data_IF_497817056804
#
_entry.id   IF_497817056804
#
_cell.length_a   1.000
_cell.length_b   1.000
_cell.length_c   1.000
_cell.angle_alpha   90.00
_cell.angle_beta   90.00
_cell.angle_gamma   90.00
#
_symmetry.space_group_name_H-M   'P 1'
#
loop_
_entity.id
_entity.type
_entity.pdbx_description
1 polymer ?
#
# COMPACT_ATOMS: atom_id res chain seq x y z
N UNK A 1 32.75 -65.31 32.60
CA UNK A 1 32.08 -66.60 33.02
C UNK A 1 30.90 -66.08 33.72
N UNK A 2 29.46 -66.14 33.41
CA UNK A 2 28.44 -66.48 33.65
C UNK A 2 27.48 -65.24 34.50
N UNK A 3 26.94 -64.42 33.81
CA UNK A 3 25.18 -64.07 34.04
C UNK A 3 24.86 -64.80 35.44
N UNK A 4 23.59 -64.64 36.19
CA UNK A 4 22.99 -63.49 35.43
C UNK A 4 22.07 -62.97 36.77
N UNK A 5 20.92 -61.84 36.33
CA UNK A 5 19.73 -61.92 36.78
C UNK A 5 18.87 -60.63 36.93
N UNK A 6 17.38 -60.53 36.74
CA UNK A 6 16.52 -60.27 37.69
C UNK A 6 15.79 -58.97 36.96
N UNK A 7 14.97 -58.29 36.09
CA UNK A 7 13.49 -57.51 36.39
C UNK A 7 13.64 -57.56 37.45
N UNK A 8 13.02 -55.96 38.18
CA UNK A 8 12.12 -55.28 38.48
C UNK A 8 12.06 -54.14 39.45
N UNK A 9 11.24 -53.75 38.87
CA UNK A 9 10.23 -52.52 40.07
C UNK A 9 10.28 -50.92 39.63
N UNK A 10 9.63 -50.23 39.40
CA UNK A 10 9.33 -48.77 40.07
C UNK A 10 9.38 -48.56 41.64
N UNK A 11 9.84 -47.53 42.04
CA UNK A 11 8.42 -46.54 42.52
C UNK A 11 8.78 -45.20 42.13
N UNK A 12 7.36 -44.40 42.21
CA UNK A 12 6.87 -43.08 42.43
C UNK A 12 7.68 -42.13 43.34
N UNK A 13 7.76 -41.15 43.29
CA UNK A 13 7.53 -39.64 43.85
C UNK A 13 8.61 -38.88 43.96
N UNK A 14 8.67 -37.61 43.09
CA UNK A 14 8.02 -35.95 44.38
C UNK A 14 7.64 -34.99 43.36
N UNK A 15 6.96 -34.91 44.23
CA UNK A 15 6.22 -33.34 44.15
C UNK A 15 7.15 -32.36 44.69
N UNK A 16 7.33 -31.39 43.80
CA UNK A 16 7.46 -30.09 43.78
C UNK A 16 7.43 -28.77 43.52
N UNK A 17 6.28 -28.30 43.97
CA UNK A 17 5.33 -26.78 43.78
C UNK A 17 6.37 -25.49 43.64
N UNK A 18 6.32 -24.85 42.58
CA UNK A 18 7.01 -23.24 42.70
C UNK A 18 6.12 -22.28 41.80
N UNK A 19 5.30 -21.63 42.44
CA UNK A 19 5.33 -20.27 41.41
C UNK A 19 4.64 -20.48 40.22
N UNK A 20 3.36 -20.15 39.70
CA UNK A 20 3.14 -19.34 38.72
C UNK A 20 3.06 -17.62 38.54
N UNK A 21 3.42 -17.13 37.71
CA UNK A 21 2.95 -15.66 37.08
C UNK A 21 2.84 -15.70 35.90
N UNK A 22 1.92 -15.06 35.61
CA UNK A 22 1.25 -14.10 34.19
C UNK A 22 1.60 -14.49 33.19
N UNK A 23 1.68 -15.52 32.19
CA UNK A 23 2.18 -15.80 30.68
C UNK A 23 0.63 -14.63 29.94
N UNK A 24 0.98 -13.80 29.38
CA UNK A 24 0.00 -12.98 28.92
C UNK A 24 0.16 -13.91 27.47
N UNK A 25 -1.30 -13.96 27.11
CA UNK A 25 -1.39 -14.42 25.57
C UNK A 25 -2.02 -13.67 24.42
N UNK A 26 -0.39 -13.31 23.52
CA UNK A 26 -0.88 -12.83 22.51
C UNK A 26 -1.25 -13.48 21.46
N UNK A 27 -2.78 -13.61 21.38
CA UNK A 27 -2.97 -14.07 19.71
C UNK A 27 -2.13 -13.49 18.80
N UNK A 28 -1.45 -14.62 18.26
CA UNK A 28 -1.10 -14.36 17.18
C UNK A 28 -2.11 -14.82 15.70
N UNK A 29 -2.09 -13.82 15.24
CA UNK A 29 -3.23 -13.74 13.92
C UNK A 29 -2.39 -14.06 12.97
N UNK A 30 -2.55 -15.40 12.61
CA UNK A 30 -2.38 -16.33 11.42
C UNK A 30 -2.51 -15.25 10.04
N UNK A 31 -1.48 -15.01 9.37
CA UNK A 31 -0.89 -14.24 8.36
C UNK A 31 -0.66 -16.06 7.66
N UNK A 32 -1.26 -16.34 6.71
CA UNK A 32 -1.25 -17.70 5.61
C UNK A 32 -0.86 -17.37 5.30
N UNK A 33 0.16 -18.55 4.16
CA UNK A 33 1.10 -17.75 2.94
C UNK A 33 0.03 -17.44 1.65
N UNK A 34 -0.03 -16.09 1.92
CA UNK A 34 -0.31 -14.99 0.64
C UNK A 34 0.60 -15.16 -0.35
N UNK A 35 -0.10 -15.24 -1.70
CA UNK A 35 0.37 -15.59 -2.90
C UNK A 35 1.60 -14.51 -3.34
N UNK A 36 3.11 -14.52 -3.06
CA UNK A 36 3.48 -13.22 -2.82
C UNK A 36 4.32 -13.35 -4.01
N UNK A 37 4.47 -12.79 -5.70
CA UNK A 37 4.94 -12.78 -6.44
C UNK A 37 6.42 -12.05 -6.11
N UNK A 38 6.91 -12.40 -6.07
CA UNK A 38 8.84 -11.78 -5.41
C UNK A 38 8.69 -10.32 -6.43
N UNK A 39 8.57 -10.57 -7.73
CA UNK A 39 8.77 -9.55 -8.68
C UNK A 39 7.60 -8.25 -8.34
N UNK A 40 6.82 -8.30 -7.48
CA UNK A 40 5.72 -6.96 -7.60
C UNK A 40 5.28 -7.22 -5.73
N UNK A 41 6.15 -6.69 -5.18
CA UNK A 41 5.79 -6.54 -3.66
C UNK A 41 5.20 -6.03 -3.45
N UNK A 42 3.83 -5.61 -2.45
CA UNK A 42 2.67 -5.10 -2.24
C UNK A 42 1.27 -5.47 -3.12
N UNK A 43 1.30 -6.45 -3.27
CA UNK A 43 -0.28 -6.76 -4.22
C UNK A 43 -1.00 -7.33 -3.11
N UNK A 44 -0.14 -7.83 -2.08
CA UNK A 44 -1.45 -7.90 -1.44
C UNK A 44 -2.05 -7.03 -0.54
N UNK A 45 -1.30 -6.06 -0.46
CA UNK A 45 -2.47 -4.63 0.28
C UNK A 45 -3.17 -4.19 -1.38
N UNK A 46 -2.75 -3.74 -2.12
CA UNK A 46 -3.44 -3.54 -3.36
C UNK A 46 -4.73 -4.70 -3.38
N UNK A 47 -4.48 -5.94 -4.13
CA UNK A 47 -5.86 -6.93 -3.44
C UNK A 47 -6.35 -6.54 -2.85
N UNK A 48 -6.25 -6.75 -1.23
CA UNK A 48 -6.93 -6.01 0.03
C UNK A 48 -7.61 -5.02 -0.32
N UNK A 49 -7.48 -3.64 -1.06
CA UNK A 49 -7.92 -2.28 -1.28
C UNK A 49 -9.09 -2.52 -2.13
N UNK A 50 -8.61 -3.37 -3.17
CA UNK A 50 -9.50 -3.42 -4.01
C UNK A 50 -10.90 -4.44 -3.62
N UNK A 51 -10.77 -5.30 -3.03
CA UNK A 51 -11.70 -6.13 -2.09
C UNK A 51 -12.70 -5.52 -1.92
N UNK A 52 -11.79 -4.18 -0.56
CA UNK A 52 -13.22 -3.45 0.06
C UNK A 52 -13.62 -2.69 -0.66
N UNK A 53 -12.91 -2.34 -2.02
CA UNK A 53 -13.82 -1.29 -2.74
C UNK A 53 -14.82 -2.03 -3.18
N UNK A 54 -14.60 -3.11 -3.87
CA UNK A 54 -16.02 -4.19 -4.50
C UNK A 54 -16.95 -4.21 -2.96
N UNK A 55 -16.45 -4.57 -2.33
CA UNK A 55 -17.29 -4.41 -0.86
C UNK A 55 -18.69 -3.40 -0.72
N UNK A 56 -18.03 -2.17 -0.53
CA UNK A 56 -18.55 -0.95 0.04
C UNK A 56 -19.57 -0.31 -1.60
N UNK A 57 -19.41 -0.85 -2.88
CA UNK A 57 -19.63 -0.82 -3.65
C UNK A 57 -21.25 -2.06 -4.22
N UNK A 58 -20.99 -2.90 -3.17
CA UNK A 58 -22.45 -3.40 -3.43
C UNK A 58 -23.18 -3.42 -2.31
N UNK A 59 -23.10 -2.13 -1.76
CA UNK A 59 -24.09 -2.13 -0.41
C UNK A 59 -25.25 -1.41 -1.50
N UNK A 60 -26.40 -1.01 -0.41
CA UNK A 60 -27.82 -0.36 -0.90
C UNK A 60 -27.69 0.72 -0.98
N UNK A 61 -27.87 1.59 -2.04
CA UNK A 61 -28.06 3.06 -1.80
C UNK A 61 -27.94 4.45 -0.72
N UNK A 62 -28.60 3.93 0.29
CA UNK A 62 -28.65 4.12 1.71
C UNK A 62 -27.68 4.23 2.63
N UNK A 63 -27.30 3.15 2.25
CA UNK A 63 -25.66 2.72 3.10
C UNK A 63 -24.52 3.48 2.52
N UNK A 64 -24.70 3.12 1.24
CA UNK A 64 -23.46 4.52 0.63
C UNK A 64 -23.67 5.67 0.90
N UNK A 65 -24.55 6.75 0.75
CA UNK A 65 -24.91 8.07 1.11
C UNK A 65 -24.77 7.83 2.83
N UNK A 66 -25.06 7.25 3.47
CA UNK A 66 -24.88 6.77 5.21
C UNK A 66 -23.07 7.16 5.33
N UNK A 67 -22.20 6.27 4.67
CA UNK A 67 -20.66 6.58 4.44
C UNK A 67 -20.42 7.94 3.83
N UNK A 68 -21.34 8.40 2.47
CA UNK A 68 -20.77 9.39 1.92
C UNK A 68 -20.94 10.55 2.85
N UNK A 69 -21.91 10.68 3.49
CA UNK A 69 -22.80 11.90 4.93
C UNK A 69 -21.46 12.10 6.08
N UNK A 70 -20.64 10.90 6.22
CA UNK A 70 -19.62 11.85 6.76
C UNK A 70 -17.97 12.21 6.55
N UNK A 71 -18.43 12.58 5.21
CA UNK A 71 -17.56 13.28 4.15
C UNK A 71 -17.93 14.59 3.58
N UNK A 72 -19.22 14.60 4.12
CA UNK A 72 -20.38 15.67 3.35
C UNK A 72 -20.44 16.65 4.06
N UNK A 73 -20.35 18.26 2.91
CA UNK A 73 -20.94 19.23 3.75
C UNK A 73 -22.39 19.35 4.16
N UNK A 74 -23.10 19.72 5.58
CA UNK A 74 -24.80 20.24 5.72
C UNK A 74 -25.39 20.89 5.35
N UNK A 75 -25.92 21.07 4.09
CA UNK A 75 -26.93 22.13 3.35
C UNK A 75 -28.04 22.63 4.32
N UNK A 76 -28.58 22.24 5.50
CA UNK A 76 -29.61 22.31 5.97
C UNK A 76 -29.56 24.35 6.18
N UNK A 77 -28.33 24.98 6.45
CA UNK A 77 -28.67 26.19 6.22
C UNK A 77 -27.58 26.90 6.32
N UNK A 78 -27.43 28.14 5.27
CA UNK A 78 -26.19 28.98 5.06
C UNK A 78 -25.11 29.36 5.64
N UNK A 79 -26.04 29.17 7.17
CA UNK A 79 -25.19 29.34 8.11
C UNK A 79 -24.40 28.03 9.02
N UNK A 80 -24.63 26.89 8.18
CA UNK A 80 -24.00 25.70 9.04
C UNK A 80 -22.86 25.24 8.27
N UNK A 81 -21.50 25.27 9.03
CA UNK A 81 -19.95 24.75 8.72
C UNK A 81 -19.79 23.27 8.86
N UNK A 82 -20.64 22.64 8.84
CA UNK A 82 -20.34 20.71 9.76
C UNK A 82 -19.82 20.60 7.79
N UNK A 83 -19.08 19.51 8.09
CA UNK A 83 -18.16 19.06 7.11
C UNK A 83 -18.33 17.84 6.61
N UNK A 84 -19.02 17.00 7.64
CA UNK A 84 -19.05 15.43 7.61
C UNK A 84 -20.41 15.10 8.88
N UNK A 85 -21.31 14.61 8.67
CA UNK A 85 -22.33 14.09 9.43
C UNK A 85 -21.65 13.11 10.52
N UNK A 86 -22.07 12.89 11.85
CA UNK A 86 -21.09 11.88 12.76
C UNK A 86 -22.66 11.75 13.24
N UNK A 87 -22.47 10.16 13.19
CA UNK A 87 -23.59 9.22 13.80
C UNK A 87 -23.94 9.36 15.56
N UNK A 88 -24.94 10.04 15.48
CA UNK A 88 -25.49 10.00 17.13
C UNK A 88 -25.47 8.75 17.86
N UNK A 89 -25.43 7.10 17.30
CA UNK A 89 -25.28 6.18 18.20
C UNK A 89 -24.30 5.66 17.52
N UNK A 90 -23.20 6.35 17.62
CA UNK A 90 -21.68 4.96 17.96
C UNK A 90 -21.81 4.00 18.01
N UNK A 91 -21.46 3.06 17.21
CA UNK A 91 -21.44 1.46 17.45
C UNK A 91 -20.27 1.50 18.71
N UNK A 92 -20.90 0.60 19.61
CA UNK A 92 -20.61 0.32 20.77
C UNK A 92 -19.37 -1.11 20.89
N UNK A 93 -18.39 -0.88 20.59
CA UNK A 93 -17.13 -1.94 20.77
C UNK A 93 -16.82 -2.43 18.77
N UNK A 94 -15.77 -2.85 18.38
CA UNK A 94 -15.85 -2.97 17.26
C UNK A 94 -15.94 -4.49 17.08
N UNK A 95 -16.96 -4.47 16.27
CA UNK A 95 -18.25 -6.01 16.06
C UNK A 95 -17.82 -5.37 14.99
N UNK A 96 -17.50 -6.57 13.81
CA UNK A 96 -17.24 -6.63 12.13
C UNK A 96 -18.06 -7.62 11.86
N UNK A 97 -19.77 -6.75 12.79
CA UNK A 97 -21.28 -7.20 12.16
C UNK A 97 -21.50 -6.96 10.90
N UNK A 98 -21.70 -7.14 9.89
CA UNK A 98 -21.85 -7.27 8.56
C UNK A 98 -23.24 -6.32 7.94
N UNK A 99 -24.25 -6.50 9.89
CA UNK A 99 -25.50 -6.04 9.52
C UNK A 99 -25.70 -4.93 10.78
N UNK A 100 -24.59 -3.97 10.60
CA UNK A 100 -24.53 -2.05 10.94
C UNK A 100 -26.04 -2.30 10.27
N UNK A 101 -27.22 -1.98 10.78
CA UNK A 101 -28.80 -1.08 10.65
C UNK A 101 -28.04 0.10 10.38
N UNK A 102 -28.70 0.13 8.93
CA UNK A 102 -28.90 1.61 8.20
C UNK A 102 -28.90 2.99 8.77
N UNK A 103 -27.95 3.93 8.72
CA UNK A 103 -29.14 4.80 9.21
C UNK A 103 -30.14 5.58 8.60
N UNK A 104 -30.97 6.07 9.30
CA UNK A 104 -32.29 6.52 8.74
C UNK A 104 -31.59 8.27 8.03
N UNK A 105 -32.31 8.25 7.25
CA UNK A 105 -31.63 9.63 6.39
C UNK A 105 -32.50 11.19 7.30
N UNK A 106 -33.13 10.90 8.33
CA UNK A 106 -33.88 11.56 9.61
C UNK A 106 -32.88 11.76 10.84
N UNK A 107 -31.54 11.03 10.68
CA UNK A 107 -30.94 10.70 12.26
C UNK A 107 -30.16 12.13 12.32
N UNK A 108 -30.57 12.78 13.23
CA UNK A 108 -29.52 13.81 13.46
C UNK A 108 -28.18 14.37 13.72
N UNK A 109 -27.17 14.87 13.51
CA UNK A 109 -25.94 14.61 13.11
C UNK A 109 -25.20 15.67 14.84
N UNK A 110 -24.70 14.50 15.37
CA UNK A 110 -23.86 15.08 16.69
C UNK A 110 -23.65 16.33 16.95
N UNK A 111 -22.54 16.95 15.37
CA UNK A 111 -22.21 17.83 15.64
C UNK A 111 -22.56 19.40 15.46
N UNK A 112 -23.64 18.98 14.23
CA UNK A 112 -24.78 20.26 13.62
C UNK A 112 -26.27 19.99 14.31
N UNK A 113 -26.37 19.16 14.55
CA UNK A 113 -28.14 18.55 14.86
C UNK A 113 -28.74 18.79 13.63
N UNK A 114 -28.19 18.88 12.47
CA UNK A 114 -29.12 18.67 11.26
C UNK A 114 -29.44 16.85 10.66
N UNK A 115 -30.19 16.73 9.78
CA UNK A 115 -30.49 15.05 9.66
C UNK A 115 -29.28 15.22 8.22
N UNK A 116 -29.33 13.80 8.47
CA UNK A 116 -28.43 12.72 7.40
C UNK A 116 -28.84 13.12 5.71
N UNK A 117 -30.01 13.80 5.82
CA UNK A 117 -30.59 14.05 4.29
C UNK A 117 -30.07 15.33 4.33
N UNK A 118 -29.55 16.33 4.96
CA UNK A 118 -28.87 17.40 4.75
C UNK A 118 -27.66 17.33 4.26
N UNK A 119 -26.99 16.11 4.96
CA UNK A 119 -25.61 16.36 4.49
C UNK A 119 -25.14 15.22 3.22
N UNK A 120 -26.29 14.30 2.64
CA UNK A 120 -26.91 14.00 1.33
C UNK A 120 -27.44 14.39 0.57
N UNK A 121 -27.96 15.39 0.81
CA UNK A 121 -28.89 15.79 -0.19
C UNK A 121 -28.39 16.07 -1.68
N UNK A 122 -27.45 16.34 -1.83
CA UNK A 122 -26.32 16.85 -3.08
C UNK A 122 -26.19 15.25 -3.48
N UNK A 123 -26.53 14.46 -3.34
CA UNK A 123 -26.27 12.79 -4.17
C UNK A 123 -27.14 11.97 -4.25
N UNK A 124 -28.59 12.83 -3.98
CA UNK A 124 -29.86 12.14 -4.23
C UNK A 124 -29.91 11.93 -5.93
N UNK A 125 -29.95 12.56 -6.55
CA UNK A 125 -29.95 12.49 -7.96
C UNK A 125 -28.58 12.13 -9.20
N UNK A 126 -27.64 11.83 -7.98
CA UNK A 126 -26.25 11.50 -8.79
C UNK A 126 -25.98 9.72 -8.91
N UNK A 127 -25.37 9.64 -10.17
CA UNK A 127 -25.25 8.49 -10.62
C UNK A 127 -24.47 7.58 -10.03
N UNK A 128 -24.90 6.03 -9.74
CA UNK A 128 -24.43 5.09 -9.29
C UNK A 128 -23.18 4.81 -9.29
N UNK A 129 -22.73 5.06 -10.73
CA UNK A 129 -20.73 5.18 -10.44
C UNK A 129 -19.96 6.39 -9.83
N UNK A 130 -20.76 7.62 -10.55
CA UNK A 130 -20.18 8.83 -9.60
C UNK A 130 -19.83 8.54 -7.86
N UNK A 131 -21.51 7.95 -7.42
CA UNK A 131 -21.30 7.41 -6.03
C UNK A 131 -20.19 6.48 -5.60
N UNK A 132 -20.11 5.20 -6.93
CA UNK A 132 -18.95 4.45 -6.62
C UNK A 132 -17.83 4.92 -6.90
N UNK A 133 -17.47 5.74 -7.46
CA UNK A 133 -15.99 6.54 -7.50
C UNK A 133 -15.76 7.09 -5.94
N UNK A 134 -17.05 7.81 -5.30
CA UNK A 134 -16.61 8.86 -4.25
C UNK A 134 -16.08 7.86 -3.12
N UNK A 135 -17.46 6.59 -3.16
CA UNK A 135 -16.77 5.06 -2.00
C UNK A 135 -15.41 4.60 -1.96
N UNK A 136 -15.12 4.40 -3.48
CA UNK A 136 -13.51 4.84 -3.57
C UNK A 136 -12.62 5.43 -3.36
N UNK A 137 -12.89 6.77 -3.49
CA UNK A 137 -11.84 7.55 -2.60
C UNK A 137 -12.03 7.23 -0.75
N UNK A 138 -13.31 7.06 -0.17
CA UNK A 138 -13.62 7.00 1.02
C UNK A 138 -12.88 5.80 1.86
N UNK A 139 -12.74 4.19 0.82
CA UNK A 139 -11.82 3.50 1.15
C UNK A 139 -10.27 4.10 1.10
N UNK A 140 -10.03 4.85 0.35
CA UNK A 140 -8.69 5.15 0.21
C UNK A 140 -8.19 5.99 1.23
N UNK A 141 -8.84 7.13 1.78
CA UNK A 141 -8.87 7.91 2.88
C UNK A 141 -8.98 6.76 4.09
N UNK A 142 -9.92 6.18 4.62
CA UNK A 142 -9.30 4.82 5.56
C UNK A 142 -7.81 4.62 5.50
N UNK A 143 -7.85 3.77 4.35
CA UNK A 143 -6.77 3.30 4.06
C UNK A 143 -5.16 4.28 4.36
N UNK A 144 -5.08 5.25 3.78
CA UNK A 144 -4.34 6.44 4.67
C UNK A 144 -4.15 6.59 5.95
N UNK A 145 -5.62 6.91 6.59
CA UNK A 145 -5.63 7.47 7.68
C UNK A 145 -5.19 6.63 8.36
N UNK A 146 -5.00 5.14 8.36
CA UNK A 146 -4.60 4.01 8.96
C UNK A 146 -2.74 4.18 8.37
N UNK A 147 -2.55 4.29 7.25
CA UNK A 147 -1.17 4.84 7.19
C UNK A 147 -0.22 5.41 7.79
N UNK A 148 -1.12 6.47 7.71
CA UNK A 148 -0.61 7.96 9.31
C UNK A 148 -0.02 7.58 10.25
N UNK A 149 -1.42 6.64 10.78
CA UNK A 149 -0.96 6.37 12.24
C UNK A 149 0.08 5.20 12.20
N UNK A 150 0.05 4.73 11.42
CA UNK A 150 1.41 3.79 11.61
C UNK A 150 2.53 4.36 11.19
N UNK A 151 2.98 4.90 10.59
CA UNK A 151 4.29 5.53 9.61
C UNK A 151 4.93 6.47 10.79
N UNK A 152 6.54 5.75 11.02
CA UNK A 152 7.45 6.57 11.50
C UNK A 152 8.11 7.68 11.34
N UNK A 153 8.31 6.96 10.20
CA UNK A 153 9.06 8.46 9.57
C UNK A 153 8.59 9.30 9.32
N UNK A 154 9.31 10.57 9.56
CA UNK A 154 8.41 12.25 9.52
C UNK A 154 8.06 12.57 8.01
N UNK A 155 8.98 12.31 6.70
CA UNK A 155 9.03 12.76 6.00
C UNK A 155 7.81 11.75 5.25
N UNK A 156 7.44 10.45 5.19
CA UNK A 156 6.82 9.67 4.25
C UNK A 156 5.08 9.69 5.56
N UNK A 157 5.06 10.11 6.75
CA UNK A 157 4.02 10.24 7.36
C UNK A 157 3.25 11.66 6.88
N UNK A 158 4.31 12.70 6.33
CA UNK A 158 3.59 14.08 6.13
C UNK A 158 2.82 14.11 5.02
N UNK A 159 3.47 12.91 3.88
CA UNK A 159 2.81 12.77 2.01
C UNK A 159 1.75 12.16 2.42
N UNK A 160 1.26 10.97 3.55
CA UNK A 160 0.38 10.12 3.53
C UNK A 160 -0.43 11.36 4.26
N UNK A 161 -0.32 12.14 5.46
CA UNK A 161 -1.27 12.74 5.33
C UNK A 161 -1.81 14.15 4.25
N UNK A 162 -1.07 14.48 3.80
CA UNK A 162 -1.48 15.67 2.64
C UNK A 162 -2.14 14.88 1.49
N UNK A 163 -1.73 13.55 1.30
CA UNK A 163 -2.84 12.80 0.21
C UNK A 163 -4.25 12.26 1.09
N UNK A 164 -4.20 12.25 2.14
CA UNK A 164 -5.41 11.92 2.84
C UNK A 164 -5.92 13.74 2.96
N UNK A 165 -5.67 14.26 3.28
CA UNK A 165 -6.34 15.79 3.48
C UNK A 165 -7.11 16.43 1.88
N UNK A 166 -5.83 15.92 0.93
CA UNK A 166 -6.39 15.93 -0.95
C UNK A 166 -7.76 15.18 -1.19
N UNK A 167 -7.84 14.08 -0.69
CA UNK A 167 -9.04 13.15 -0.81
C UNK A 167 -10.26 13.35 -0.17
N UNK A 168 -9.72 13.72 0.81
CA UNK A 168 -11.30 14.10 2.39
C UNK A 168 -11.79 15.07 0.96
N UNK A 169 -10.82 16.72 0.60
CA UNK A 169 -11.55 17.40 0.16
C UNK A 169 -11.91 16.87 -0.82
N UNK A 170 -11.48 16.26 -1.67
CA UNK A 170 -12.25 15.90 -3.12
C UNK A 170 -13.54 14.94 -2.87
N UNK A 171 -13.58 14.00 -1.77
CA UNK A 171 -15.04 14.04 -1.59
C UNK A 171 -16.04 15.02 -1.12
N UNK A 172 -15.56 16.14 -0.48
CA UNK A 172 -16.47 16.69 -0.33
C UNK A 172 -16.72 18.20 -1.11
N UNK A 173 -15.71 18.15 -1.91
CA UNK A 173 -16.60 18.91 -3.10
C UNK A 173 -16.74 18.21 -4.62
N UNK A 174 -16.87 16.65 -4.52
CA UNK A 174 -17.20 15.85 -5.56
C UNK A 174 -16.31 15.70 -6.63
N UNK A 175 -14.79 16.56 -6.40
CA UNK A 175 -13.78 16.05 -7.13
C UNK A 175 -12.97 15.48 -7.58
N UNK A 176 -12.11 15.38 -8.95
CA UNK A 176 -10.91 14.20 -8.77
C UNK A 176 -9.91 15.07 -8.19
N UNK A 177 -9.26 13.98 -7.99
CA UNK A 177 -8.04 14.40 -6.98
C UNK A 177 -6.67 14.71 -8.02
N UNK A 178 -5.78 15.96 -7.81
CA UNK A 178 -4.87 16.28 -8.61
C UNK A 178 -3.88 16.49 -7.37
N UNK A 179 -2.95 16.03 -7.76
CA UNK A 179 -1.61 16.82 -6.56
C UNK A 179 -0.83 18.19 -7.27
N UNK A 180 -1.27 19.07 -6.20
CA UNK A 180 -0.77 20.31 -6.50
C UNK A 180 0.35 20.44 -6.03
N UNK A 181 1.22 21.20 -6.33
CA UNK A 181 2.32 22.36 -5.57
C UNK A 181 3.40 21.99 -6.49
N UNK A 182 4.62 22.60 -5.65
CA UNK A 182 5.93 22.80 -5.63
C UNK A 182 7.31 21.61 -6.58
N UNK A 183 6.07 20.30 -6.49
CA UNK A 183 6.76 19.13 -7.00
C UNK A 183 6.91 19.38 -8.84
N UNK A 184 6.33 19.76 -9.42
CA UNK A 184 6.18 19.41 -10.72
C UNK A 184 5.31 18.18 -10.87
N UNK A 185 5.00 18.26 -12.44
CA UNK A 185 3.97 16.76 -12.46
C UNK A 185 4.59 15.87 -13.43
N UNK A 186 4.26 14.83 -13.26
CA UNK A 186 5.07 13.81 -14.19
C UNK A 186 5.07 14.24 -16.02
N UNK A 187 6.00 13.61 -16.65
CA UNK A 187 7.48 12.84 -16.43
C UNK A 187 8.51 14.11 -15.62
N UNK A 188 9.23 13.33 -14.99
CA UNK A 188 10.16 14.32 -14.20
C UNK A 188 11.26 14.18 -15.03
N UNK A 189 11.82 13.32 -15.77
CA UNK A 189 12.87 13.61 -16.45
C UNK A 189 13.14 12.41 -17.61
N UNK A 190 13.58 13.17 -18.45
CA UNK A 190 14.01 12.27 -20.02
C UNK A 190 15.14 12.30 -20.89
N UNK A 191 15.68 11.19 -20.94
CA UNK A 191 14.89 9.44 -21.29
C UNK A 191 14.14 8.97 -19.80
N UNK A 192 13.71 8.61 -20.04
CA UNK A 192 12.75 7.07 -18.63
C UNK A 192 14.12 6.42 -18.05
N UNK A 193 13.64 5.70 -17.03
CA UNK A 193 14.52 4.32 -16.49
C UNK A 193 13.79 3.32 -17.77
N UNK A 194 12.44 3.15 -18.39
CA UNK A 194 12.48 1.88 -19.28
C UNK A 194 13.22 2.55 -20.60
N UNK A 195 13.29 3.48 -21.11
CA UNK A 195 13.84 3.56 -21.94
C UNK A 195 15.89 3.45 -21.68
N UNK A 196 16.06 3.92 -20.98
CA UNK A 196 17.63 3.59 -20.77
C UNK A 196 17.95 2.40 -20.60
N UNK A 197 16.96 1.63 -20.12
CA UNK A 197 17.47 0.24 -19.41
C UNK A 197 17.00 -0.57 -21.38
N UNK A 198 16.14 -0.54 -21.89
CA UNK A 198 15.94 -0.76 -23.83
C UNK A 198 17.38 -0.18 -24.34
N UNK A 199 17.79 0.73 -24.00
CA UNK A 199 19.40 0.88 -25.11
C UNK A 199 20.64 0.28 -24.12
N UNK A 200 20.63 -0.02 -22.71
CA UNK A 200 21.58 -0.48 -22.33
C UNK A 200 21.23 -1.85 -23.02
N UNK A 201 20.33 -2.58 -22.99
CA UNK A 201 20.15 -3.62 -23.75
C UNK A 201 20.49 -4.29 -24.90
N UNK A 202 19.97 -3.29 -25.96
CA UNK A 202 20.52 -2.84 -27.01
C UNK A 202 22.17 -2.98 -27.14
N UNK A 203 22.46 -1.73 -26.31
CA UNK A 203 24.17 -1.23 -26.58
C UNK A 203 24.95 -2.43 -26.23
N UNK A 204 24.39 -2.91 -25.17
CA UNK A 204 25.18 -4.40 -24.17
C UNK A 204 25.10 -5.66 -25.11
N UNK A 205 24.63 -6.15 -25.68
CA UNK A 205 23.73 -7.61 -25.95
C UNK A 205 23.28 -7.48 -27.08
N UNK A 206 23.43 -6.49 -28.06
CA UNK A 206 22.67 -6.91 -29.88
C UNK A 206 23.89 -8.11 -30.10
N UNK A 207 25.20 -7.92 -30.00
CA UNK A 207 26.18 -9.37 -30.45
C UNK A 207 25.84 -10.82 -30.38
N UNK A 208 24.89 -11.11 -28.90
CA UNK A 208 24.52 -12.40 -28.53
C UNK A 208 23.50 -12.82 -30.01
N UNK A 209 23.37 -14.27 -29.40
CA UNK A 209 22.15 -14.56 -30.65
C UNK A 209 21.03 -14.65 -30.00
N UNK A 210 20.46 -15.11 -31.12
CA UNK A 210 18.60 -14.60 -30.95
C UNK A 210 17.91 -14.89 -29.11
N UNK A 211 18.57 -16.54 -28.87
CA UNK A 211 18.15 -17.04 -27.50
C UNK A 211 18.69 -15.79 -26.65
N UNK A 212 19.56 -15.88 -26.45
CA UNK A 212 20.40 -15.11 -25.02
C UNK A 212 19.68 -13.92 -25.01
N UNK A 213 19.95 -12.92 -26.72
CA UNK A 213 19.35 -11.54 -26.70
C UNK A 213 17.95 -11.27 -26.20
N UNK A 214 16.68 -12.72 -26.04
CA UNK A 214 15.97 -12.68 -25.52
C UNK A 214 16.11 -12.65 -24.23
N UNK A 215 17.13 -14.12 -23.68
CA UNK A 215 17.29 -13.31 -22.31
C UNK A 215 17.22 -12.44 -21.18
N UNK A 216 18.37 -11.46 -22.17
CA UNK A 216 18.48 -10.11 -21.98
C UNK A 216 17.45 -9.38 -21.49
N UNK A 217 16.47 -9.30 -22.68
CA UNK A 217 15.50 -8.68 -22.77
C UNK A 217 13.92 -9.37 -21.38
N UNK A 218 14.18 -10.29 -21.12
CA UNK A 218 13.32 -10.79 -20.54
C UNK A 218 13.74 -10.18 -19.36
N UNK A 219 14.87 -10.65 -18.67
CA UNK A 219 15.28 -10.09 -17.54
C UNK A 219 15.46 -8.35 -16.97
N UNK A 220 15.63 -7.94 -18.55
CA UNK A 220 15.23 -6.47 -18.28
C UNK A 220 13.89 -6.16 -18.12
N UNK A 221 12.91 -6.70 -18.42
CA UNK A 221 11.55 -6.64 -18.23
C UNK A 221 10.85 -6.68 -16.58
N UNK A 222 11.85 -7.85 -16.39
CA UNK A 222 11.52 -8.36 -14.83
C UNK A 222 12.27 -7.38 -13.79
N UNK A 223 13.56 -6.57 -13.83
CA UNK A 223 13.98 -5.47 -13.59
C UNK A 223 13.35 -4.31 -13.45
N UNK A 224 12.68 -3.89 -14.22
CA UNK A 224 11.75 -2.68 -14.40
C UNK A 224 10.20 -3.02 -13.82
N UNK A 225 9.75 -4.19 -13.67
CA UNK A 225 8.89 -4.51 -13.17
C UNK A 225 9.13 -4.46 -11.52
N UNK A 226 10.53 -4.95 -11.19
CA UNK A 226 10.60 -4.75 -10.02
C UNK A 226 10.74 -3.55 -9.12
N UNK A 227 10.88 -2.55 -10.19
CA UNK A 227 11.42 -1.44 -9.96
C UNK A 227 9.93 -0.20 -9.57
N UNK A 228 8.99 -0.91 -10.51
CA UNK A 228 7.62 -0.21 -10.20
C UNK A 228 7.24 -0.67 -9.19
N UNK A 229 7.55 -2.02 -8.30
CA UNK A 229 6.48 -2.83 -7.30
C UNK A 229 7.74 -2.49 -6.14
N UNK A 230 8.76 -1.96 -6.38
CA UNK A 230 9.63 -1.09 -5.34
C UNK A 230 9.09 -0.31 -4.32
N UNK A 231 9.29 -0.70 -2.73
CA UNK A 231 9.50 0.31 -1.94
C UNK A 231 10.55 0.85 -2.00
N UNK A 232 10.81 2.32 -1.91
CA UNK A 232 12.12 2.93 -1.73
C UNK A 232 12.82 2.93 -0.56
N UNK A 233 13.91 3.29 0.20
CA UNK A 233 14.63 3.92 1.41
C UNK A 233 13.68 4.92 1.67
N UNK A 234 13.51 5.46 2.59
CA UNK A 234 12.71 6.72 3.11
C UNK A 234 14.23 8.03 3.58
N UNK A 235 13.70 8.86 3.25
CA UNK A 235 14.60 10.05 3.34
C UNK A 235 15.53 10.23 4.51
N UNK A 236 15.10 9.59 5.38
CA UNK A 236 16.20 9.50 7.11
C UNK A 236 16.63 8.59 6.48
N UNK A 237 16.59 7.14 5.87
CA UNK A 237 17.72 6.16 5.67
C UNK A 237 18.54 6.56 4.63
N UNK A 238 18.35 7.12 3.65
CA UNK A 238 19.30 7.32 2.79
C UNK A 238 20.21 8.75 3.21
N UNK A 239 19.39 9.26 3.57
CA UNK A 239 20.39 10.53 4.76
C UNK A 239 21.58 10.10 4.99
N UNK A 240 21.35 8.62 6.02
CA UNK A 240 22.80 7.99 6.65
C UNK A 240 23.47 7.47 5.74
N UNK A 241 23.49 7.31 4.65
CA UNK A 241 24.60 6.93 3.66
C UNK A 241 25.36 7.66 2.60
N UNK A 242 24.54 9.23 2.50
CA UNK A 242 24.72 10.03 1.42
C UNK A 242 25.28 11.71 2.21
N UNK A 243 25.94 12.39 1.27
CA UNK A 243 26.61 13.90 1.18
C UNK A 243 24.58 14.72 1.12
N UNK A 244 24.68 15.99 1.81
CA UNK A 244 23.77 16.53 2.46
C UNK A 244 22.67 16.91 1.27
N UNK A 245 23.66 17.38 0.32
CA UNK A 245 22.77 17.68 -1.01
C UNK A 245 21.78 17.14 -1.69
N UNK A 246 22.74 15.90 -2.14
CA UNK A 246 21.97 15.00 -2.90
C UNK A 246 20.58 14.00 -1.98
N UNK A 247 20.75 14.27 -0.43
CA UNK A 247 19.66 13.65 0.53
C UNK A 247 18.28 14.74 -0.10
N UNK A 248 19.00 15.99 0.18
CA UNK A 248 17.48 17.28 0.03
C UNK A 248 16.99 16.96 -2.08
N UNK A 249 17.74 16.46 -2.86
CA UNK A 249 17.22 16.09 -4.10
C UNK A 249 16.25 15.00 -4.38
N UNK A 250 17.12 13.94 -3.02
CA UNK A 250 16.34 12.29 -3.12
C UNK A 250 14.82 12.79 -2.32
N UNK A 251 15.05 13.82 -1.37
CA UNK A 251 13.50 13.94 -0.36
C UNK A 251 12.29 14.11 -1.81
N UNK A 252 12.91 15.22 -2.61
CA UNK A 252 12.00 15.76 -3.74
C UNK A 252 11.24 13.98 -4.38
N UNK A 253 12.62 13.65 -4.79
CA UNK A 253 11.96 12.67 -5.71
C UNK A 253 11.06 11.33 -4.87
N UNK A 254 11.55 11.23 -3.80
CA UNK A 254 10.73 10.21 -3.02
C UNK A 254 9.34 10.59 -2.77
N UNK A 255 8.93 11.94 -2.70
CA UNK A 255 7.95 12.51 -2.56
C UNK A 255 7.10 12.44 -4.09
N UNK A 256 8.08 12.66 -4.54
CA UNK A 256 7.09 12.42 -6.31
C UNK A 256 6.81 10.67 -6.23
N UNK A 257 7.53 10.05 -6.02
CA UNK A 257 7.05 8.50 -6.17
C UNK A 257 5.87 8.12 -4.94
N UNK A 258 6.30 8.68 -3.78
CA UNK A 258 4.85 8.11 -2.95
C UNK A 258 3.59 8.63 -4.23
N UNK A 259 3.80 9.98 -4.01
CA UNK A 259 2.21 10.69 -4.64
C UNK A 259 1.67 9.83 -6.34
N UNK A 260 3.00 10.52 -6.97
CA UNK A 260 2.83 9.45 -8.50
C UNK A 260 2.14 8.48 -8.75
N UNK A 261 3.38 7.91 -7.68
CA UNK A 261 3.75 5.94 -8.13
C UNK A 261 3.07 4.96 -7.07
N UNK A 262 3.72 4.94 -5.77
CA UNK A 262 3.78 4.06 -4.68
C UNK A 262 2.24 3.92 -4.13
N UNK A 263 1.88 4.85 -4.06
CA UNK A 263 0.28 5.06 -3.28
C UNK A 263 -0.63 5.05 -3.79
N UNK A 264 -0.79 5.57 -5.12
CA UNK A 264 -1.92 4.95 -6.51
C UNK A 264 -1.92 3.58 -6.21
N UNK A 265 -0.72 2.75 -6.25
CA UNK A 265 -0.97 0.96 -6.15
C UNK A 265 -2.16 0.89 -5.61
N UNK A 266 -2.17 1.19 -4.27
CA UNK A 266 -3.29 0.36 -3.27
C UNK A 266 -4.45 2.10 -3.34
N UNK A 267 -4.17 3.34 -3.31
CA UNK A 267 -5.17 3.81 -3.64
C UNK A 267 -5.36 4.56 -4.97
N UNK A 268 -5.93 3.36 -5.52
CA UNK A 268 -6.73 4.01 -7.15
C UNK A 268 -7.42 5.26 -7.54
N UNK A 269 -7.81 5.50 -6.70
CA UNK A 269 -9.03 7.30 -6.99
C UNK A 269 -7.45 8.34 -7.46
N UNK A 270 -6.24 7.83 -6.70
CA UNK A 270 -5.10 9.05 -7.58
C UNK A 270 -4.68 8.63 -8.79
N UNK A 271 -4.48 9.68 -9.59
CA UNK A 271 -3.75 9.68 -10.98
C UNK A 271 -1.97 8.20 -10.71
N UNK A 272 -2.38 7.30 -10.81
CA UNK A 272 -1.18 6.28 -11.10
C UNK A 272 -0.14 7.05 -12.27
N UNK A 273 1.06 6.66 -12.12
CA UNK A 273 2.16 6.53 -12.93
C UNK A 273 2.89 5.06 -12.93
N UNK A 274 3.91 4.59 -13.43
CA UNK A 274 4.74 3.70 -13.48
C UNK A 274 5.91 4.61 -12.87
N UNK A 275 6.91 3.95 -11.75
CA UNK A 275 8.17 4.67 -11.53
C UNK A 275 8.96 4.83 -12.90
N UNK A 276 8.99 3.68 -13.72
CA UNK A 276 10.52 3.58 -14.72
C UNK A 276 9.91 4.25 -15.80
N UNK A 277 8.37 4.97 -15.92
CA UNK A 277 7.87 5.75 -16.83
C UNK A 277 8.22 7.05 -16.98
N UNK A 278 8.11 7.81 -15.38
CA UNK A 278 8.50 9.46 -14.73
C UNK A 278 9.74 9.67 -14.14
N UNK A 279 10.29 8.75 -13.65
CA UNK A 279 11.55 9.06 -13.65
C UNK A 279 12.64 8.13 -14.44
N UNK A 280 13.88 8.65 -14.37
CA UNK A 280 15.00 8.68 -15.49
C UNK A 280 16.12 8.64 -14.44
N UNK A 281 17.29 8.98 -14.95
CA UNK A 281 18.71 8.34 -14.36
C UNK A 281 19.26 9.07 -13.45
N UNK A 282 18.45 9.93 -12.46
CA UNK A 282 19.03 10.87 -11.74
C UNK A 282 18.21 10.04 -10.40
N UNK A 283 17.26 9.48 -10.44
CA UNK A 283 16.57 8.58 -9.50
C UNK A 283 17.30 7.47 -9.46
N UNK A 284 17.65 6.66 -10.75
CA UNK A 284 17.69 5.77 -10.67
C UNK A 284 19.45 5.08 -9.67
N UNK A 285 20.09 6.56 -10.45
CA UNK A 285 21.37 6.50 -9.54
C UNK A 285 20.89 6.60 -8.05
N UNK A 286 20.47 7.34 -7.02
CA UNK A 286 20.36 7.18 -5.95
C UNK A 286 19.41 6.07 -5.33
N UNK A 287 19.18 5.16 -6.32
CA UNK A 287 18.17 4.14 -5.82
C UNK A 287 19.15 2.63 -5.95
N UNK A 288 19.64 2.48 -7.08
CA UNK A 288 19.85 1.30 -7.83
C UNK A 288 20.93 0.62 -6.85
N UNK A 289 21.55 1.16 -6.25
CA UNK A 289 22.60 -0.04 -5.55
C UNK A 289 22.46 -0.66 -4.62
N UNK A 290 20.94 -0.13 -4.01
CA UNK A 290 20.25 -0.55 -2.70
C UNK A 290 19.36 -1.86 -3.52
N UNK A 291 18.50 -1.03 -4.18
CA UNK A 291 17.94 -1.94 -5.35
C UNK A 291 18.58 -3.55 -5.77
N UNK A 292 19.70 -3.49 -6.10
CA UNK A 292 20.38 -4.22 -6.22
C UNK A 292 20.40 -5.39 -5.66
N UNK A 293 21.10 -5.08 -4.01
CA UNK A 293 21.34 -5.75 -3.18
C UNK A 293 19.69 -6.35 -2.64
N UNK A 294 18.81 -5.21 -2.35
CA UNK A 294 17.68 -6.04 -1.97
C UNK A 294 17.09 -7.42 -2.95
N UNK A 295 16.74 -6.38 -4.78
CA UNK A 295 16.78 -7.76 -5.04
C UNK A 295 17.29 -9.38 -5.21
N UNK A 296 18.81 -9.28 -4.85
CA UNK A 296 19.34 -10.23 -4.98
C UNK A 296 19.44 -11.15 -3.69
N UNK A 297 19.01 -10.86 -2.87
CA UNK A 297 18.42 -10.87 -1.39
C UNK A 297 17.43 -11.69 -1.77
N UNK A 298 16.26 -10.75 -1.99
CA UNK A 298 15.43 -11.35 -2.13
C UNK A 298 14.58 -12.67 -2.65
N UNK A 299 15.61 -12.54 -4.23
CA UNK A 299 15.35 -13.81 -4.61
C UNK A 299 15.87 -15.12 -4.43
N UNK A 300 17.57 -14.72 -3.70
CA UNK A 300 17.64 -15.47 -3.25
C UNK A 300 16.97 -16.56 -1.89
N UNK A 301 16.70 -15.84 -1.13
CA UNK A 301 15.47 -16.40 0.08
C UNK A 301 14.01 -16.54 -0.69
N UNK A 302 13.25 -16.25 -1.83
CA UNK A 302 11.97 -16.75 -2.16
C UNK A 302 12.24 -17.42 -3.75
N UNK A 303 13.84 -17.86 -3.94
CA UNK A 303 13.87 -18.99 -5.00
C UNK A 303 13.32 -20.24 -5.75
N UNK A 304 12.10 -20.48 -4.36
CA UNK A 304 12.08 -21.70 -4.09
C UNK A 304 10.59 -21.51 -4.74
N UNK A 305 9.95 -20.34 -4.68
CA UNK A 305 8.41 -19.67 -5.01
C UNK A 305 8.04 -19.73 -6.14
N UNK A 306 9.66 -19.51 -7.24
CA UNK A 306 9.86 -19.12 -8.55
C UNK A 306 10.05 -20.10 -9.72
N UNK A 307 9.25 -20.33 -10.86
CA UNK A 307 9.27 -21.17 -11.27
C UNK A 307 10.69 -22.02 -12.27
N UNK A 308 10.81 -22.88 -12.42
CA UNK A 308 12.25 -23.58 -12.33
C UNK A 308 13.21 -22.69 -13.25
N UNK A 309 12.12 -22.46 -14.74
CA UNK A 309 12.98 -21.82 -15.95
C UNK A 309 13.32 -20.31 -15.31
N UNK A 310 12.22 -19.63 -14.74
CA UNK A 310 12.53 -18.48 -13.97
C UNK A 310 14.15 -18.41 -12.75
N UNK A 311 13.40 -19.34 -11.97
CA UNK A 311 14.60 -19.37 -10.93
C UNK A 311 15.97 -19.67 -11.90
N UNK A 312 16.59 -20.70 -12.60
CA UNK A 312 17.72 -21.06 -13.16
C UNK A 312 18.06 -19.55 -13.87
N UNK A 313 17.32 -18.29 -14.46
CA UNK A 313 17.72 -17.40 -14.90
C UNK A 313 18.11 -16.32 -14.24
N UNK A 314 17.55 -16.14 -13.39
CA UNK A 314 17.39 -15.38 -11.89
C UNK A 314 18.96 -15.26 -11.24
N UNK A 315 19.16 -16.46 -11.07
CA UNK A 315 20.23 -16.76 -10.39
C UNK A 315 21.29 -16.98 -10.96
N UNK A 316 21.51 -17.25 -12.54
CA UNK A 316 22.67 -17.44 -12.64
C UNK A 316 22.98 -16.36 -13.80
N UNK A 317 22.09 -15.54 -14.35
CA UNK A 317 22.30 -14.13 -15.42
C UNK A 317 21.82 -13.13 -14.87
N UNK A 318 20.63 -12.99 -14.05
CA UNK A 318 20.39 -11.57 -13.13
C UNK A 318 21.52 -11.17 -12.37
N UNK A 319 22.87 -11.75 -11.79
CA UNK A 319 23.47 -10.94 -11.04
C UNK A 319 24.91 -10.47 -11.93
N UNK A 320 24.94 -10.87 -12.99
CA UNK A 320 25.93 -10.22 -14.12
C UNK A 320 24.96 -9.01 -15.24
N UNK A 321 23.84 -8.85 -15.28
CA UNK A 321 22.87 -8.02 -15.99
C UNK A 321 22.27 -6.89 -15.23
N UNK A 322 22.35 -7.12 -13.70
CA UNK A 322 22.88 -5.59 -12.72
C UNK A 322 23.63 -4.93 -12.30
#
# INVERSE_FOLDING_TARGET
>A
MSDPAAQALQPRLLQTQSTGTAGSGAAATGSGPGNSDPARPGLSQQQRASQKKAQVRAFPRAKKLEKLGVFSACKASDTCKCNGWKNPNPPSAPRMDLQQQTASLSESCRSCGHALADHVSHLENVSEDEINRLLGMVVDVENLFMSVHKEEDTDTKQVYFYLFKLLRKCILQMSQPVVEGSLGSPPFEKPNIEQGVLNFVQYKFSHLAPKERQTMFELSKMFLLCLNYWKLETPTQYRQRTQKDEATAYKVDYTRWLCYCHVPQSNDSLPRNETTQVFGRNLLKSIFTVTRRQLLEKFRVEKDKLLPEKRTLILTHFPKFL
#
